data_IF_806326878168
#
_entry.id   IF_806326878168
#
_cell.length_a   1.000
_cell.length_b   1.000
_cell.length_c   1.000
_cell.angle_alpha   90.00
_cell.angle_beta   90.00
_cell.angle_gamma   90.00
#
_symmetry.space_group_name_H-M   'P 1'
#
loop_
_entity.id
_entity.type
_entity.pdbx_description
1 polymer ?
#
# COMPACT_ATOMS: atom_id res chain seq x y z
N UNK A 1 -23.95 -12.15 -21.11
CA UNK A 1 -23.15 -10.92 -20.24
C UNK A 1 -22.70 -11.69 -18.89
N UNK A 2 -21.70 -11.94 -18.94
CA UNK A 2 -20.61 -12.89 -17.84
C UNK A 2 -20.59 -11.87 -17.34
N UNK A 3 -20.31 -11.45 -15.52
CA UNK A 3 -20.02 -10.71 -14.54
C UNK A 3 -18.46 -11.39 -14.18
N UNK A 4 -17.44 -10.91 -14.64
CA UNK A 4 -16.20 -10.87 -14.42
C UNK A 4 -15.57 -11.37 -12.79
N UNK A 5 -16.03 -11.89 -12.23
CA UNK A 5 -15.68 -11.95 -10.64
C UNK A 5 -14.15 -11.36 -10.36
N UNK A 6 -14.01 -10.19 -9.92
CA UNK A 6 -12.13 -9.76 -9.70
C UNK A 6 -11.71 -10.71 -8.91
N UNK A 7 -10.23 -10.89 -8.31
CA UNK A 7 -9.54 -11.85 -7.73
C UNK A 7 -10.06 -11.90 -6.05
N UNK A 8 -11.12 -12.87 -5.92
CA UNK A 8 -11.05 -13.46 -4.27
C UNK A 8 -9.88 -13.90 -4.38
N UNK A 9 -9.05 -13.66 -2.72
CA UNK A 9 -7.79 -14.32 -2.14
C UNK A 9 -8.75 -15.09 -1.56
N UNK A 10 -8.41 -16.59 -1.68
CA UNK A 10 -8.85 -17.91 -1.32
C UNK A 10 -7.98 -18.01 -0.32
N UNK A 11 -8.47 -17.25 1.11
CA UNK A 11 -7.34 -17.54 2.57
C UNK A 11 -8.53 -18.85 3.55
N UNK A 12 -7.79 -19.68 3.28
CA UNK A 12 -7.83 -21.04 4.28
C UNK A 12 -9.11 -21.08 4.87
N UNK A 13 -9.47 -22.42 3.97
CA UNK A 13 -10.78 -23.48 4.77
C UNK A 13 -10.46 -24.17 5.47
N UNK A 14 -11.38 -23.62 6.79
CA UNK A 14 -11.43 -23.89 7.99
C UNK A 14 -12.92 -24.66 7.97
N UNK A 15 -12.53 -26.31 7.61
CA UNK A 15 -13.38 -26.87 8.04
C UNK A 15 -13.81 -27.21 9.88
N UNK A 16 -14.98 -26.25 10.03
CA UNK A 16 -15.47 -26.35 10.88
C UNK A 16 -17.14 -27.45 10.95
N UNK A 17 -16.05 -28.75 11.58
CA UNK A 17 -17.29 -29.20 11.69
C UNK A 17 -18.32 -29.15 13.03
N UNK A 18 -19.16 -28.87 13.34
CA UNK A 18 -19.94 -28.37 14.11
C UNK A 18 -21.04 -29.53 14.69
N UNK A 19 -20.45 -30.53 15.45
CA UNK A 19 -21.44 -31.42 16.16
C UNK A 19 -22.81 -30.93 16.22
N UNK A 20 -23.60 -31.40 14.75
CA UNK A 20 -25.36 -30.95 15.26
C UNK A 20 -25.75 -31.92 16.55
N UNK A 21 -26.43 -31.01 17.24
CA UNK A 21 -26.96 -31.34 18.21
C UNK A 21 -27.68 -33.28 18.18
N UNK A 22 -27.53 -33.97 18.58
CA UNK A 22 -28.34 -34.94 18.78
C UNK A 22 -29.70 -35.03 19.34
N UNK A 23 -31.05 -34.50 19.06
CA UNK A 23 -31.74 -34.46 19.57
C UNK A 23 -32.06 -35.94 19.91
N UNK A 24 -32.08 -36.74 21.03
CA UNK A 24 -32.62 -37.76 21.56
C UNK A 24 -34.01 -38.00 21.50
N UNK A 25 -34.46 -38.65 20.59
CA UNK A 25 -35.94 -38.98 19.87
C UNK A 25 -35.72 -40.55 20.95
N UNK A 26 -36.39 -40.81 21.45
CA UNK A 26 -36.92 -41.72 22.17
C UNK A 26 -36.90 -43.57 21.81
N UNK A 27 -36.66 -44.43 22.67
CA UNK A 27 -36.12 -45.70 22.14
C UNK A 27 -37.35 -46.03 21.26
N UNK A 28 -36.89 -46.58 19.51
CA UNK A 28 -37.65 -47.14 19.01
C UNK A 28 -37.74 -46.57 17.20
N UNK A 29 -37.63 -45.13 16.72
CA UNK A 29 -37.51 -44.71 15.73
C UNK A 29 -35.62 -44.41 15.54
N UNK A 30 -35.11 -45.32 14.88
CA UNK A 30 -33.49 -44.95 14.44
C UNK A 30 -34.36 -44.60 12.95
N UNK A 31 -34.63 -43.00 12.60
CA UNK A 31 -34.34 -42.63 11.82
C UNK A 31 -32.95 -41.95 11.04
N UNK A 32 -32.37 -42.21 10.58
CA UNK A 32 -30.98 -41.82 10.48
C UNK A 32 -31.02 -40.79 9.57
N UNK A 33 -31.69 -39.62 9.93
CA UNK A 33 -31.62 -38.20 9.14
C UNK A 33 -30.30 -37.87 8.98
N UNK A 34 -29.75 -37.76 7.56
CA UNK A 34 -28.28 -37.66 7.07
C UNK A 34 -28.24 -36.02 7.38
N UNK A 35 -26.48 -36.22 8.23
CA UNK A 35 -25.88 -35.19 8.75
C UNK A 35 -26.18 -33.98 7.72
N UNK A 36 -26.25 -33.37 7.28
CA UNK A 36 -26.07 -32.33 5.91
C UNK A 36 -24.82 -31.57 6.45
N UNK A 37 -23.55 -31.88 5.84
CA UNK A 37 -22.10 -31.03 6.53
C UNK A 37 -22.73 -30.08 5.72
N UNK A 38 -22.79 -28.61 6.44
CA UNK A 38 -22.38 -27.58 5.83
C UNK A 38 -21.05 -26.82 5.88
N UNK A 39 -20.64 -26.84 4.99
CA UNK A 39 -19.24 -25.71 4.54
C UNK A 39 -19.69 -24.18 4.65
N UNK A 40 -18.99 -24.31 6.19
CA UNK A 40 -18.59 -22.55 6.43
C UNK A 40 -17.63 -22.27 5.53
N UNK A 41 -17.73 -21.19 4.06
CA UNK A 41 -16.75 -20.57 3.72
C UNK A 41 -17.11 -18.97 4.47
N UNK A 42 -15.77 -18.88 4.62
CA UNK A 42 -15.46 -17.50 5.07
C UNK A 42 -14.54 -16.57 4.25
N UNK A 43 -15.56 -15.54 3.68
CA UNK A 43 -14.78 -14.75 2.46
C UNK A 43 -14.70 -13.51 2.91
N UNK A 44 -13.29 -12.70 2.98
CA UNK A 44 -13.02 -11.90 3.28
C UNK A 44 -12.92 -10.87 2.31
N UNK A 45 -13.71 -9.95 2.43
CA UNK A 45 -13.91 -8.62 1.86
C UNK A 45 -12.93 -7.52 1.95
N UNK A 46 -11.67 -7.05 1.92
CA UNK A 46 -11.17 -5.50 2.46
C UNK A 46 -11.51 -4.87 1.46
N UNK A 47 -12.29 -3.59 2.27
CA UNK A 47 -13.17 -2.71 1.28
C UNK A 47 -12.63 -1.49 1.62
N UNK A 48 -12.04 -1.17 2.59
CA UNK A 48 -11.04 0.32 2.70
C UNK A 48 -9.78 -0.09 3.56
N UNK A 49 -8.63 0.13 3.07
CA UNK A 49 -7.09 0.42 3.78
C UNK A 49 -6.79 1.94 3.57
N UNK A 50 -6.94 2.50 4.55
CA UNK A 50 -6.54 3.51 4.48
C UNK A 50 -5.14 4.02 4.35
N UNK A 51 -4.19 2.95 4.89
CA UNK A 51 -2.61 2.84 4.68
C UNK A 51 -2.47 2.97 3.09
N UNK A 52 -2.85 2.31 2.41
CA UNK A 52 -2.84 1.96 0.86
C UNK A 52 -3.30 3.14 0.14
N UNK A 53 -4.31 3.89 1.02
CA UNK A 53 -4.47 5.40 0.32
C UNK A 53 -3.62 6.54 0.66
N UNK A 54 -2.90 6.44 1.59
CA UNK A 54 -1.76 7.52 2.29
C UNK A 54 -0.64 7.38 1.32
N UNK A 55 -0.16 5.54 0.77
CA UNK A 55 0.87 5.43 0.49
C UNK A 55 0.57 5.86 -0.95
N UNK A 56 -0.46 5.44 -1.89
CA UNK A 56 -0.71 6.16 -2.93
C UNK A 56 -0.70 7.68 -3.36
N UNK A 57 -1.51 8.64 -1.85
CA UNK A 57 -1.22 10.34 -2.43
C UNK A 57 0.14 10.24 -2.19
N UNK A 58 1.30 10.14 -1.22
CA UNK A 58 2.21 10.30 -1.07
C UNK A 58 2.99 10.09 -2.61
N UNK A 59 2.87 8.77 -2.93
CA UNK A 59 3.62 8.37 -4.13
C UNK A 59 2.87 9.73 -5.22
N UNK A 60 1.54 9.88 -5.55
CA UNK A 60 0.74 10.41 -6.61
C UNK A 60 1.63 12.31 -6.45
N UNK A 61 2.36 12.73 -5.32
CA UNK A 61 2.96 13.97 -4.57
C UNK A 61 3.96 13.77 -5.49
N UNK A 62 4.85 12.82 -5.00
CA UNK A 62 6.27 12.72 -5.65
C UNK A 62 6.52 12.60 -7.17
N UNK A 63 5.08 11.64 -7.71
CA UNK A 63 5.35 11.46 -9.18
C UNK A 63 5.11 12.94 -9.76
N UNK A 64 4.43 13.65 -9.17
CA UNK A 64 3.96 14.86 -9.73
C UNK A 64 4.90 15.85 -10.06
N UNK A 65 5.52 15.77 -8.31
CA UNK A 65 7.21 16.74 -8.59
C UNK A 65 7.93 16.60 -8.87
N UNK A 66 8.45 15.27 -9.19
CA UNK A 66 9.37 14.80 -9.67
C UNK A 66 9.03 14.55 -11.25
N UNK A 67 8.06 14.70 -12.30
CA UNK A 67 7.56 14.89 -13.35
C UNK A 67 7.94 16.29 -14.11
N UNK A 68 7.56 17.36 -12.84
CA UNK A 68 7.52 18.34 -13.49
C UNK A 68 8.86 18.76 -13.06
N UNK A 69 9.65 18.75 -12.25
CA UNK A 69 11.22 18.78 -12.08
C UNK A 69 11.81 18.47 -13.20
N UNK A 70 11.67 16.87 -13.77
CA UNK A 70 12.16 16.25 -14.81
C UNK A 70 12.04 16.84 -16.05
N UNK A 71 11.02 17.42 -16.85
CA UNK A 71 10.36 17.78 -17.70
C UNK A 71 10.68 19.25 -17.74
N UNK A 72 11.18 20.38 -16.82
CA UNK A 72 11.18 21.98 -16.54
C UNK A 72 12.70 21.30 -17.21
N UNK A 73 13.26 20.76 -16.07
CA UNK A 73 14.75 20.28 -16.27
C UNK A 73 15.79 20.64 -17.38
N UNK A 74 14.66 19.18 -18.12
CA UNK A 74 15.43 18.80 -19.39
C UNK A 74 16.01 17.89 -19.13
N UNK A 75 17.02 16.98 -20.57
CA UNK A 75 17.26 15.98 -20.88
C UNK A 75 18.69 16.51 -21.78
N UNK A 76 19.00 17.64 -22.12
CA UNK A 76 19.76 18.13 -22.92
C UNK A 76 21.29 18.29 -22.57
N UNK A 77 21.72 18.01 -21.28
CA UNK A 77 23.10 18.37 -20.86
C UNK A 77 23.68 17.36 -19.92
N UNK A 78 23.54 18.10 -18.58
CA UNK A 78 24.23 17.36 -17.70
C UNK A 78 22.93 17.28 -16.41
N UNK A 79 22.29 16.12 -16.32
CA UNK A 79 21.35 15.86 -15.58
C UNK A 79 21.40 16.89 -13.79
N UNK A 80 22.59 17.39 -13.41
CA UNK A 80 22.46 18.04 -11.86
C UNK A 80 22.83 19.47 -12.41
N UNK A 81 23.22 19.96 -13.64
CA UNK A 81 23.14 21.19 -13.87
C UNK A 81 22.21 22.12 -14.34
N UNK A 82 20.74 21.82 -14.72
CA UNK A 82 19.64 22.56 -14.61
C UNK A 82 19.11 22.65 -13.04
N UNK A 83 19.28 23.88 -12.38
CA UNK A 83 18.19 23.71 -11.48
C UNK A 83 16.93 24.30 -11.57
N UNK A 84 16.05 23.81 -11.24
CA UNK A 84 14.44 24.49 -11.67
C UNK A 84 13.92 24.71 -10.24
N UNK A 85 12.84 25.69 -10.06
CA UNK A 85 12.15 25.83 -9.13
C UNK A 85 11.17 25.13 -9.05
N UNK A 86 10.52 24.12 -8.11
CA UNK A 86 9.40 23.61 -8.14
C UNK A 86 8.72 23.86 -6.92
N UNK A 87 7.31 24.06 -6.68
CA UNK A 87 6.96 24.71 -5.98
C UNK A 87 7.70 25.59 -4.27
N UNK A 88 8.75 25.96 -4.44
CA UNK A 88 9.47 27.17 -3.99
C UNK A 88 10.21 25.81 -3.72
N UNK A 89 10.98 25.06 -4.16
CA UNK A 89 11.78 24.19 -3.85
C UNK A 89 13.10 24.28 -5.37
N UNK A 90 14.30 23.90 -4.77
CA UNK A 90 15.28 23.53 -5.84
C UNK A 90 14.99 21.86 -6.18
N UNK A 91 15.17 21.74 -7.68
CA UNK A 91 15.10 20.08 -7.94
C UNK A 91 16.31 20.53 -9.11
N UNK A 92 17.24 19.06 -9.44
CA UNK A 92 17.71 18.88 -10.66
C UNK A 92 16.86 17.76 -11.27
N UNK A 93 17.08 17.47 -12.40
CA UNK A 93 16.72 16.29 -13.40
C UNK A 93 16.92 15.33 -12.80
N UNK A 94 18.11 15.00 -12.40
CA UNK A 94 17.91 13.65 -11.58
C UNK A 94 17.48 13.40 -10.47
N UNK A 95 17.05 14.11 -9.43
CA UNK A 95 15.81 14.21 -8.46
C UNK A 95 14.84 14.07 -8.31
N UNK A 96 14.48 14.84 -9.36
CA UNK A 96 12.95 14.62 -10.15
C UNK A 96 12.30 13.54 -10.70
N UNK A 97 13.62 12.53 -11.49
CA UNK A 97 13.78 11.28 -11.84
C UNK A 97 13.80 10.29 -10.70
N UNK A 98 14.63 10.56 -9.58
CA UNK A 98 14.40 9.42 -8.77
C UNK A 98 13.02 9.97 -7.55
N UNK A 99 12.24 10.68 -7.44
CA UNK A 99 11.25 11.31 -7.15
C UNK A 99 10.00 10.37 -8.19
N UNK A 100 10.58 10.38 -9.31
CA UNK A 100 9.38 10.04 -10.11
C UNK A 100 9.09 8.07 -9.83
N UNK A 101 10.62 7.64 -10.26
CA UNK A 101 10.55 6.15 -9.24
C UNK A 101 9.98 5.94 -7.89
N UNK A 102 10.54 6.69 -7.12
CA UNK A 102 10.00 6.43 -5.78
C UNK A 102 8.59 7.06 -5.57
N UNK A 103 7.63 7.64 -6.55
CA UNK A 103 6.11 8.29 -6.17
C UNK A 103 5.52 6.82 -7.33
N UNK A 104 5.89 6.13 -8.47
CA UNK A 104 5.80 4.90 -9.24
C UNK A 104 5.43 4.12 -7.92
N UNK A 105 6.71 3.41 -7.58
CA UNK A 105 6.83 2.65 -6.71
C UNK A 105 5.52 2.39 -5.11
N UNK A 106 5.33 3.67 -4.43
CA UNK A 106 4.47 3.75 -4.01
C UNK A 106 2.86 3.71 -4.31
N UNK A 107 2.32 4.28 -5.39
CA UNK A 107 1.49 4.39 -6.43
C UNK A 107 1.59 2.97 -6.24
N UNK A 108 1.95 2.36 -7.05
CA UNK A 108 1.99 0.86 -7.55
C UNK A 108 1.85 -0.30 -5.96
N UNK A 109 2.57 0.35 -4.68
CA UNK A 109 1.86 -0.50 -3.21
C UNK A 109 1.04 0.42 -3.15
N UNK A 110 -0.05 1.15 -3.48
CA UNK A 110 -0.88 1.67 -3.04
C UNK A 110 -2.15 1.17 -3.62
N UNK A 111 -2.03 1.10 -5.02
CA UNK A 111 -2.69 -0.29 -5.79
C UNK A 111 -3.09 -1.75 -5.67
N UNK A 112 -1.91 -1.98 -4.83
CA UNK A 112 -1.81 -3.78 -4.55
C UNK A 112 -1.97 -3.63 -3.19
N UNK A 113 -2.35 -2.79 -2.61
CA UNK A 113 -2.66 -2.60 -0.99
C UNK A 113 -1.68 -3.34 0.15
N UNK A 114 0.02 -3.69 -0.72
CA UNK A 114 1.05 -4.24 -0.24
C UNK A 114 1.50 -3.77 1.30
N UNK A 115 0.98 -3.71 2.55
CA UNK A 115 1.37 -3.03 3.72
C UNK A 115 3.02 -3.79 4.04
N UNK A 116 3.64 -4.16 3.96
CA UNK A 116 5.22 -4.62 3.41
C UNK A 116 5.83 -3.54 2.42
N UNK A 117 5.20 -3.20 1.09
CA UNK A 117 5.82 -2.93 0.54
C UNK A 117 5.41 -0.98 0.81
N UNK A 118 4.51 -0.44 1.47
CA UNK A 118 4.25 0.53 1.84
C UNK A 118 5.16 1.00 3.43
N UNK A 119 5.79 -0.41 4.37
CA UNK A 119 6.57 0.10 4.97
C UNK A 119 8.22 0.29 4.48
N UNK A 120 8.36 -0.38 3.36
CA UNK A 120 9.70 -0.70 2.95
C UNK A 120 10.07 0.91 2.15
N UNK A 121 8.99 1.39 1.01
CA UNK A 121 9.12 2.58 0.33
C UNK A 121 9.25 3.46 1.10
N UNK A 122 8.22 3.32 2.00
CA UNK A 122 8.22 4.66 3.33
C UNK A 122 9.38 5.06 3.66
N UNK A 123 10.30 3.67 4.37
CA UNK A 123 11.47 3.94 4.85
C UNK A 123 12.49 4.09 4.12
N UNK A 124 12.47 3.41 2.91
CA UNK A 124 13.47 4.08 2.28
C UNK A 124 13.49 5.57 1.78
N UNK A 125 12.26 6.46 1.33
CA UNK A 125 11.83 7.34 1.41
C UNK A 125 12.18 8.31 2.84
N UNK A 126 12.06 8.14 3.78
CA UNK A 126 12.45 8.50 5.05
C UNK A 126 13.98 8.75 5.53
N UNK A 127 14.72 7.21 5.13
CA UNK A 127 16.13 7.22 5.30
C UNK A 127 16.53 8.39 4.06
N UNK A 128 16.13 7.86 2.78
CA UNK A 128 16.51 9.21 1.78
C UNK A 128 16.79 10.65 2.64
N UNK A 129 15.46 11.44 2.64
CA UNK A 129 15.35 12.43 2.95
C UNK A 129 15.82 12.69 4.30
N UNK A 130 16.06 12.19 5.52
CA UNK A 130 17.21 12.20 6.45
C UNK A 130 18.82 12.00 6.11
N UNK A 131 19.26 11.35 5.16
CA UNK A 131 20.22 11.56 4.75
C UNK A 131 20.53 13.16 3.49
N UNK A 132 19.28 13.38 3.15
CA UNK A 132 19.94 14.60 2.14
C UNK A 132 19.61 15.61 3.33
N UNK A 133 19.33 16.05 4.52
CA UNK A 133 18.60 16.62 5.51
C UNK A 133 19.63 16.68 6.07
N UNK A 134 20.99 15.89 6.24
CA UNK A 134 21.74 15.75 7.42
C UNK A 134 23.39 16.12 6.57
N UNK A 135 23.02 15.89 5.55
CA UNK A 135 24.27 16.21 4.25
C UNK A 135 24.31 16.95 3.31
N UNK A 136 22.83 17.60 3.62
CA UNK A 136 22.85 18.92 2.71
C UNK A 136 23.85 19.30 1.69
N UNK A 137 24.77 19.88 2.27
CA UNK A 137 26.25 20.23 1.23
C UNK A 137 26.73 19.78 0.64
N UNK A 138 27.01 18.27 0.87
CA UNK A 138 26.79 17.25 -0.11
C UNK A 138 26.24 16.76 -1.46
N UNK A 139 25.43 17.12 -1.13
CA UNK A 139 23.89 16.38 -2.06
C UNK A 139 23.88 17.51 -2.66
N UNK A 140 23.99 19.20 -2.09
CA UNK A 140 23.64 20.47 -2.89
C UNK A 140 24.19 20.67 -4.27
N UNK A 141 25.42 20.44 -4.45
CA UNK A 141 26.27 20.00 -5.55
C UNK A 141 25.85 19.31 -6.80
N UNK A 142 25.17 18.14 -6.39
CA UNK A 142 25.05 17.03 -7.01
C UNK A 142 23.33 16.60 -7.50
N UNK A 143 22.67 16.99 -6.28
CA UNK A 143 21.30 17.05 -6.55
C UNK A 143 20.20 18.29 -6.48
N UNK A 144 20.60 19.38 -6.24
CA UNK A 144 20.17 20.66 -5.33
C UNK A 144 19.36 20.44 -4.40
N UNK A 145 19.13 19.81 -3.21
CA UNK A 145 18.59 19.03 -2.56
C UNK A 145 18.55 19.99 -1.15
N UNK A 146 17.47 20.88 -0.68
CA UNK A 146 17.26 22.01 0.05
C UNK A 146 17.19 21.23 1.65
N UNK A 147 17.68 21.25 2.74
CA UNK A 147 17.45 21.09 3.60
C UNK A 147 15.99 21.13 4.22
N UNK A 148 15.13 21.84 3.62
CA UNK A 148 13.49 21.95 4.33
C UNK A 148 12.96 20.85 3.24
N UNK A 149 13.35 20.34 2.41
CA UNK A 149 12.44 19.69 1.18
C UNK A 149 13.25 18.08 1.18
N UNK A 150 14.01 17.83 2.18
CA UNK A 150 14.79 16.76 2.56
C UNK A 150 13.82 16.41 4.09
N UNK A 151 13.69 17.14 4.73
CA UNK A 151 13.13 16.90 5.70
C UNK A 151 11.53 17.03 5.74
N UNK A 152 11.16 17.31 4.47
CA UNK A 152 9.55 16.76 4.09
C UNK A 152 9.21 15.89 3.35
N UNK A 153 10.56 15.16 3.10
CA UNK A 153 10.63 13.89 2.38
C UNK A 153 10.33 13.10 3.66
N UNK A 154 11.51 13.07 4.72
CA UNK A 154 11.59 12.15 6.21
C UNK A 154 10.04 12.13 6.45
N UNK A 155 9.40 13.89 6.71
CA UNK A 155 8.08 13.90 6.77
C UNK A 155 7.22 12.38 7.04
N UNK A 156 7.31 12.76 5.53
CA UNK A 156 6.29 11.71 4.10
C UNK A 156 6.77 10.56 4.61
N UNK A 157 8.28 9.83 4.84
CA UNK A 157 8.05 8.63 4.76
C UNK A 157 7.85 7.85 6.27
N UNK A 158 7.80 8.78 7.24
CA UNK A 158 7.42 8.57 9.04
C UNK A 158 6.10 8.92 8.49
N UNK A 159 5.32 8.82 7.72
CA UNK A 159 3.83 9.06 7.76
C UNK A 159 3.36 7.79 6.90
N UNK A 160 3.85 7.68 5.77
CA UNK A 160 3.73 6.28 5.26
C UNK A 160 3.82 5.43 6.30
N UNK A 161 4.89 4.94 6.70
CA UNK A 161 5.41 3.95 8.12
C UNK A 161 4.40 3.99 9.26
N UNK A 162 4.51 4.89 9.70
CA UNK A 162 3.28 5.01 11.01
C UNK A 162 1.92 4.21 10.31
N UNK A 163 1.83 5.36 9.12
CA UNK A 163 -0.11 4.68 8.38
C UNK A 163 0.15 3.14 8.37
N UNK A 164 1.14 2.58 8.03
CA UNK A 164 1.36 1.09 7.47
C UNK A 164 1.16 0.05 8.82
N UNK A 165 1.86 0.74 9.93
CA UNK A 165 1.94 -0.10 11.41
C UNK A 165 0.56 0.50 12.41
N UNK A 166 -0.46 1.38 12.09
CA UNK A 166 -0.88 1.65 13.25
C UNK A 166 -2.26 1.62 12.01
N UNK A 167 -2.67 2.13 11.29
CA UNK A 167 -4.24 2.16 10.65
C UNK A 167 -4.65 0.43 10.73
N UNK A 168 -5.65 0.68 11.31
CA UNK A 168 -6.37 -1.12 10.83
C UNK A 168 -7.13 -0.71 9.84
N UNK A 169 -7.15 -2.24 9.56
CA UNK A 169 -7.58 -2.91 7.98
C UNK A 169 -9.02 -3.26 8.09
N UNK A 170 -10.31 -2.04 7.61
CA UNK A 170 -11.29 -2.92 7.95
C UNK A 170 -11.89 -4.34 6.80
N UNK A 171 -11.27 -4.96 7.33
CA UNK A 171 -11.99 -6.21 7.01
C UNK A 171 -13.77 -6.50 6.99
N UNK A 172 -14.47 -6.37 5.93
CA UNK A 172 -15.93 -7.42 6.24
C UNK A 172 -16.00 -8.49 6.15
N UNK A 173 -16.15 -9.00 7.08
CA UNK A 173 -16.72 -10.97 6.90
C UNK A 173 -17.96 -10.94 6.71
N UNK A 174 -17.61 -12.14 5.68
CA UNK A 174 -19.19 -12.23 5.06
C UNK A 174 -18.86 -14.10 5.33
N UNK A 175 -20.05 -14.11 6.12
CA UNK A 175 -20.14 -15.63 6.64
C UNK A 175 -21.16 -16.49 5.29
N UNK A 176 -20.63 -17.08 4.20
CA UNK A 176 -21.35 -18.28 3.67
C UNK A 176 -22.12 -19.54 3.56
N UNK A 177 -22.88 -20.00 3.90
CA UNK A 177 -23.31 -21.27 4.46
C UNK A 177 -23.71 -22.01 3.03
N UNK A 178 -23.05 -22.87 2.65
CA UNK A 178 -23.80 -23.85 1.79
C UNK A 178 -23.91 -24.87 2.27
N UNK A 179 -25.13 -25.40 2.21
CA UNK A 179 -26.00 -26.72 2.10
C UNK A 179 -25.70 -27.32 0.89
N UNK A 180 -24.76 -28.41 1.53
CA UNK A 180 -24.46 -29.68 0.61
C UNK A 180 -25.20 -30.68 0.90
#
# INVERSE_FOLDING_TARGET
MTMHNGPFREQTEAIIEMPVAQTVVQPGDIVATPVASARVRKAYSSHFEPDAVIAALVGLVLLLVGLIAATRGGFDGKMSDPVVEVLGFTHTTTLGLIEVALGLCLLFVGATRSRSGAMFFGAVLGVAGFVGAVQSESFAKSLAIESSMAWLAVLAGVVVVLSALMLPRFVKQSTVIENV
#
